data_IF_733078366266
#
_entry.id   IF_733078366266
#
_cell.length_a   1.000
_cell.length_b   1.000
_cell.length_c   1.000
_cell.angle_alpha   90.00
_cell.angle_beta   90.00
_cell.angle_gamma   90.00
#
_symmetry.space_group_name_H-M   'P 1'
#
loop_
_entity.id
_entity.type
_entity.pdbx_description
1 polymer ?
#
# COMPACT_ATOMS: atom_id res chain seq x y z
N UNK A 1 -34.11 18.09 1.55
CA UNK A 1 -33.06 17.39 0.80
C UNK A 1 -32.32 17.65 0.16
N UNK A 2 -30.51 17.48 0.42
CA UNK A 2 -30.07 17.57 -0.46
C UNK A 2 -29.44 16.52 -1.68
N UNK A 3 -29.71 17.09 -2.68
CA UNK A 3 -28.86 16.18 -4.16
C UNK A 3 -27.69 15.64 -3.57
N UNK A 4 -27.25 14.48 -4.03
CA UNK A 4 -26.54 13.79 -3.66
C UNK A 4 -25.69 13.62 -4.97
N UNK A 5 -24.47 14.79 -5.29
CA UNK A 5 -23.87 15.14 -6.10
C UNK A 5 -22.25 14.71 -6.77
N UNK A 6 -22.20 13.61 -5.47
CA UNK A 6 -21.12 12.93 -5.99
C UNK A 6 -21.73 11.10 -5.49
N UNK A 7 -21.35 10.46 -6.53
CA UNK A 7 -21.72 8.74 -6.41
C UNK A 7 -19.96 8.07 -6.29
N UNK A 8 -19.85 7.40 -5.19
CA UNK A 8 -18.51 6.65 -5.61
C UNK A 8 -18.99 5.06 -5.95
N UNK A 9 -18.06 4.52 -6.83
CA UNK A 9 -18.64 3.08 -7.11
C UNK A 9 -17.36 2.42 -6.78
N UNK A 10 -17.07 1.21 -6.22
CA UNK A 10 -16.03 0.62 -6.20
C UNK A 10 -14.98 0.87 -6.15
N UNK A 11 -14.18 1.94 -5.31
CA UNK A 11 -13.49 2.60 -5.16
C UNK A 11 -12.36 1.43 -4.39
N UNK A 12 -11.24 1.46 -4.81
CA UNK A 12 -10.00 0.59 -4.27
C UNK A 12 -8.69 1.82 -4.00
N UNK A 13 -8.35 1.59 -2.69
CA UNK A 13 -7.49 2.36 -2.34
C UNK A 13 -5.75 1.37 -1.81
N UNK A 14 -4.89 1.13 -2.33
CA UNK A 14 -3.32 0.58 -1.90
C UNK A 14 -2.38 2.04 -1.16
N UNK A 15 -1.69 1.66 -0.68
CA UNK A 15 -0.53 2.15 0.05
C UNK A 15 0.70 1.16 0.24
N UNK A 16 1.66 1.79 -0.34
CA UNK A 16 3.13 1.30 -0.30
C UNK A 16 3.38 1.83 1.23
N UNK A 17 3.68 0.81 2.71
CA UNK A 17 4.32 1.09 3.85
C UNK A 17 5.68 0.65 3.22
N UNK A 18 6.50 1.65 3.38
CA UNK A 18 8.50 1.37 3.18
C UNK A 18 8.41 1.16 4.86
N UNK A 19 8.93 0.19 5.36
CA UNK A 19 9.81 -0.24 6.20
C UNK A 19 10.93 0.62 6.19
N UNK A 20 12.08 1.13 7.06
CA UNK A 20 12.96 1.61 7.67
C UNK A 20 14.17 0.95 6.78
N UNK A 21 15.19 1.12 6.59
CA UNK A 21 16.26 0.02 6.01
C UNK A 21 16.57 -0.69 7.52
N UNK A 22 16.99 -1.69 6.28
CA UNK A 22 18.09 -2.64 7.87
C UNK A 22 19.26 -2.00 7.60
N UNK A 23 19.79 -1.56 9.25
CA UNK A 23 20.65 -0.59 8.92
C UNK A 23 21.95 -1.61 8.83
N UNK A 24 21.57 -3.00 8.81
CA UNK A 24 23.05 -3.98 8.55
C UNK A 24 23.29 -4.58 7.28
N UNK A 25 24.34 -4.04 6.33
CA UNK A 25 24.79 -4.78 5.43
C UNK A 25 24.47 -6.44 4.64
N UNK A 26 24.35 -7.05 5.94
CA UNK A 26 23.82 -8.33 5.80
C UNK A 26 22.39 -8.26 5.45
N UNK A 27 21.57 -7.30 6.03
CA UNK A 27 20.10 -7.81 5.22
C UNK A 27 20.13 -7.09 3.82
N UNK A 28 20.47 -5.88 3.73
CA UNK A 28 20.38 -5.53 2.41
C UNK A 28 21.06 -6.37 1.47
N UNK A 29 22.16 -6.97 1.56
CA UNK A 29 22.72 -8.38 0.80
C UNK A 29 21.41 -9.07 0.73
N UNK A 30 20.83 -10.09 1.21
CA UNK A 30 19.80 -10.88 1.56
C UNK A 30 18.49 -10.87 0.56
N UNK A 31 18.45 -9.25 0.77
CA UNK A 31 17.42 -8.67 0.33
C UNK A 31 17.37 -8.17 -1.70
N UNK A 32 19.01 -7.57 -1.71
CA UNK A 32 19.29 -7.44 -2.88
C UNK A 32 18.74 -9.23 -3.87
N UNK A 33 19.12 -9.96 -3.30
CA UNK A 33 19.00 -11.48 -3.97
C UNK A 33 18.01 -12.13 -3.63
N UNK A 34 16.78 -12.02 -3.29
CA UNK A 34 15.56 -12.14 -2.83
C UNK A 34 14.27 -11.76 -3.28
N UNK A 35 15.14 -10.54 -4.73
CA UNK A 35 13.95 -10.00 -5.21
C UNK A 35 13.28 -8.89 -4.10
N UNK A 36 13.33 -8.76 -3.01
CA UNK A 36 13.00 -7.88 -1.61
C UNK A 36 11.86 -7.18 -1.72
N UNK A 37 10.63 -7.40 -1.74
CA UNK A 37 9.37 -6.28 -1.42
C UNK A 37 9.60 -5.60 -0.74
N UNK A 38 10.70 -4.21 -0.51
CA UNK A 38 11.04 -3.41 0.35
C UNK A 38 9.89 -2.20 0.61
N UNK A 39 8.44 -2.82 0.18
CA UNK A 39 7.44 -2.02 0.59
C UNK A 39 6.22 -3.10 1.12
N UNK A 40 5.67 -3.01 2.41
CA UNK A 40 4.67 -3.40 2.74
C UNK A 40 3.65 -2.93 2.01
N UNK A 41 2.03 -4.14 1.33
CA UNK A 41 1.00 -3.57 0.36
C UNK A 41 0.03 -3.56 1.38
N UNK A 42 -0.67 -2.08 1.54
CA UNK A 42 -1.60 -1.94 2.37
C UNK A 42 -3.00 -1.55 1.74
N UNK A 43 -4.04 -2.12 2.23
CA UNK A 43 -5.26 -1.97 1.58
C UNK A 43 -6.00 -1.08 2.63
N UNK A 44 -6.02 0.11 1.92
CA UNK A 44 -6.84 1.32 2.94
C UNK A 44 -8.69 0.87 2.37
N UNK A 45 -8.32 1.00 1.26
CA UNK A 45 -9.66 1.29 0.85
C UNK A 45 -10.03 -0.42 -0.01
N UNK A 46 -11.23 -0.89 0.00
CA UNK A 46 -11.66 -2.28 -0.81
C UNK A 46 -13.01 -2.02 -1.28
N UNK A 47 -13.47 -1.94 -2.46
CA UNK A 47 -14.78 -2.20 -2.62
C UNK A 47 -15.56 -1.11 -1.71
N UNK A 48 -15.12 0.02 -1.61
CA UNK A 48 -16.35 1.34 -0.86
C UNK A 48 -16.86 1.81 -2.36
N UNK A 49 -18.65 1.63 -1.84
CA UNK A 49 -19.22 2.45 -2.82
C UNK A 49 -20.59 3.53 -1.82
N UNK A 50 -20.77 4.53 -2.56
CA UNK A 50 -21.33 5.76 -1.68
C UNK A 50 -21.93 6.35 -2.53
#
# INVERSE_FOLDING_TARGET
MGDVVIEVKDVWKKFRIYRERSRMLKEVFINLFRGGNRYEEFWALKGVSL
#
